data_IF_505186570240
#
_entry.id   IF_505186570240
#
_cell.length_a   1.000
_cell.length_b   1.000
_cell.length_c   1.000
_cell.angle_alpha   90.00
_cell.angle_beta   90.00
_cell.angle_gamma   90.00
#
_symmetry.space_group_name_H-M   'P 1'
#
loop_
_entity.id
_entity.type
_entity.pdbx_description
1 polymer ?
#
# COMPACT_ATOMS: atom_id res chain seq x y z
N UNK A 1 -50.88 22.05 2.20
CA UNK A 1 -49.27 23.09 2.63
C UNK A 1 -48.71 21.93 3.45
N UNK A 2 -47.42 21.44 2.98
CA UNK A 2 -46.32 20.16 3.53
C UNK A 2 -46.35 20.92 5.30
N UNK A 3 -46.60 20.04 6.21
CA UNK A 3 -46.37 20.40 7.76
C UNK A 3 -44.57 20.66 7.79
N UNK A 4 -44.25 21.60 8.71
CA UNK A 4 -43.01 21.97 9.17
C UNK A 4 -42.31 20.51 9.30
N UNK A 5 -42.88 19.62 10.07
CA UNK A 5 -42.00 18.69 10.06
C UNK A 5 -42.04 17.51 8.89
N UNK A 6 -43.09 17.77 8.08
CA UNK A 6 -42.30 17.24 6.23
C UNK A 6 -41.09 17.57 5.69
N UNK A 7 -41.33 19.11 6.03
CA UNK A 7 -39.87 19.45 5.66
C UNK A 7 -38.70 19.34 6.07
N UNK A 8 -38.74 19.43 7.42
CA UNK A 8 -37.64 19.06 7.81
C UNK A 8 -37.35 17.80 7.77
N UNK A 9 -37.59 16.44 7.04
CA UNK A 9 -37.65 15.17 7.16
C UNK A 9 -37.06 15.22 6.00
N UNK A 10 -37.69 15.88 4.79
CA UNK A 10 -37.05 15.29 2.97
C UNK A 10 -35.57 16.53 3.65
N UNK A 11 -35.32 17.73 3.83
CA UNK A 11 -33.79 18.43 4.50
C UNK A 11 -33.09 17.75 4.63
N UNK A 12 -33.57 16.97 5.71
CA UNK A 12 -32.65 16.09 6.09
C UNK A 12 -32.11 15.04 5.71
N UNK A 13 -32.91 14.34 5.07
CA UNK A 13 -32.74 13.35 3.83
C UNK A 13 -31.46 13.43 3.10
N UNK A 14 -31.60 14.85 2.81
CA UNK A 14 -30.97 15.49 1.45
C UNK A 14 -29.64 16.00 1.69
N UNK A 15 -29.67 16.20 3.02
CA UNK A 15 -28.51 16.02 3.91
C UNK A 15 -27.46 14.99 4.06
N UNK A 16 -28.32 13.98 4.61
CA UNK A 16 -27.58 12.57 5.00
C UNK A 16 -27.24 12.02 3.41
N UNK A 17 -28.10 12.40 2.40
CA UNK A 17 -27.70 11.70 0.56
C UNK A 17 -26.77 12.59 0.27
N UNK A 18 -26.31 14.13 0.23
CA UNK A 18 -25.61 14.88 -0.09
C UNK A 18 -23.97 14.67 1.06
N UNK A 19 -24.02 14.37 1.95
CA UNK A 19 -23.14 13.69 2.90
C UNK A 19 -22.59 12.47 2.30
N UNK A 20 -23.43 11.62 1.81
CA UNK A 20 -22.48 10.21 1.59
C UNK A 20 -21.90 10.57 0.25
N UNK A 21 -22.74 11.28 -0.80
CA UNK A 21 -22.43 11.26 -2.17
C UNK A 21 -21.23 12.35 -2.12
N UNK A 22 -21.09 13.76 -1.03
CA UNK A 22 -19.91 14.16 -1.44
C UNK A 22 -18.78 13.23 -0.55
N UNK A 23 -18.84 12.31 -0.20
CA UNK A 23 -17.52 11.43 0.37
C UNK A 23 -16.85 11.36 -0.62
N UNK A 24 -15.29 11.69 -0.54
CA UNK A 24 -14.51 11.17 -2.03
C UNK A 24 -14.43 9.05 -1.52
N UNK A 25 -14.27 9.18 -3.17
CA UNK A 25 -13.99 7.42 -3.52
C UNK A 25 -12.97 7.11 -2.56
N UNK A 26 -13.01 6.07 -1.88
CA UNK A 26 -11.90 5.78 -1.30
C UNK A 26 -11.11 4.74 -2.55
N UNK A 27 -9.95 4.92 -2.90
CA UNK A 27 -9.48 4.32 -3.35
C UNK A 27 -8.46 2.86 -3.17
N UNK A 28 -9.25 1.85 -3.42
CA UNK A 28 -8.16 0.74 -2.64
C UNK A 28 -7.93 -0.14 -3.48
N UNK A 29 -7.50 0.43 -4.70
CA UNK A 29 -6.54 -0.42 -4.81
C UNK A 29 -4.80 0.29 -4.11
N UNK A 30 -3.88 -0.56 -3.73
CA UNK A 30 -2.86 -0.18 -2.78
C UNK A 30 -1.56 -0.19 -4.27
N UNK A 31 -1.19 1.09 -4.08
CA UNK A 31 -0.03 0.86 -4.90
C UNK A 31 0.74 -0.06 -4.20
N UNK A 32 1.03 -1.24 -4.83
CA UNK A 32 2.42 -2.26 -4.19
C UNK A 32 3.35 -1.60 -4.95
N UNK A 33 4.49 -0.83 -4.07
CA UNK A 33 5.86 -0.70 -4.06
C UNK A 33 7.01 -1.66 -4.08
N UNK A 34 7.72 -1.86 -5.47
CA UNK A 34 8.74 -2.87 -5.20
C UNK A 34 10.01 -1.99 -4.67
N UNK A 35 10.48 -2.06 -3.52
CA UNK A 35 12.00 -1.40 -3.15
C UNK A 35 13.08 -2.20 -2.80
N UNK A 36 13.92 -1.89 -3.49
CA UNK A 36 15.30 -2.88 -3.43
C UNK A 36 16.32 -1.75 -2.59
N UNK A 37 17.12 -2.10 -1.49
CA UNK A 37 17.61 -1.53 -0.85
C UNK A 37 19.20 -1.94 -0.93
N UNK A 38 20.27 -0.83 -0.50
CA UNK A 38 21.90 -1.47 -0.99
C UNK A 38 22.72 -1.03 0.80
N UNK A 39 23.11 -1.89 1.24
CA UNK A 39 23.66 -1.48 2.27
C UNK A 39 24.92 -2.10 2.70
N UNK A 40 25.92 -1.82 2.86
CA UNK A 40 27.17 -2.43 3.20
C UNK A 40 27.45 -3.27 3.89
N UNK A 41 27.77 -4.71 4.26
CA UNK A 41 27.51 -5.54 5.05
C UNK A 41 28.71 -5.30 6.27
N UNK A 42 28.30 -5.85 7.34
CA UNK A 42 29.09 -5.61 8.73
C UNK A 42 29.32 -6.89 9.38
N UNK A 43 30.58 -6.97 9.48
CA UNK A 43 31.08 -7.90 10.42
C UNK A 43 30.32 -9.59 10.31
N UNK A 44 30.52 -9.93 8.98
CA UNK A 44 29.98 -11.25 8.30
C UNK A 44 28.14 -10.91 8.47
N UNK A 45 27.42 -9.95 8.77
CA UNK A 45 25.73 -9.90 9.05
C UNK A 45 25.50 -9.16 7.77
N UNK A 46 24.30 -9.39 7.21
CA UNK A 46 23.51 -8.31 5.94
C UNK A 46 22.53 -8.79 7.09
N UNK A 47 21.50 -7.20 6.91
CA UNK A 47 20.58 -7.06 8.06
C UNK A 47 20.51 -7.67 9.28
N UNK A 48 21.78 -8.08 10.11
CA UNK A 48 21.32 -9.02 11.33
C UNK A 48 21.69 -10.08 11.17
N UNK A 49 21.32 -10.61 10.08
CA UNK A 49 21.29 -11.97 9.82
C UNK A 49 23.12 -12.48 9.13
N UNK A 50 23.28 -13.44 9.65
CA UNK A 50 24.46 -14.43 9.23
C UNK A 50 24.32 -15.10 7.93
N UNK A 51 26.01 -14.55 7.03
CA UNK A 51 25.84 -15.50 6.02
C UNK A 51 27.05 -15.67 6.10
N UNK A 52 27.39 -16.89 5.52
CA UNK A 52 28.52 -17.39 4.50
C UNK A 52 28.84 -17.44 3.60
N UNK A 53 30.04 -17.35 2.97
CA UNK A 53 30.92 -17.69 1.44
C UNK A 53 30.25 -17.99 0.69
N UNK A 54 29.56 -18.85 1.42
CA UNK A 54 28.69 -20.08 0.07
C UNK A 54 27.25 -18.89 -0.68
N UNK A 55 26.96 -18.31 0.51
CA UNK A 55 25.57 -17.38 0.38
C UNK A 55 26.18 -16.19 -0.35
N UNK A 56 27.03 -15.70 -0.87
CA UNK A 56 27.74 -13.96 -1.43
C UNK A 56 27.24 -14.06 -2.96
N UNK A 57 26.48 -13.66 -3.51
CA UNK A 57 26.71 -13.70 -4.71
C UNK A 57 27.79 -12.23 -5.48
N UNK A 58 28.45 -12.96 -6.58
CA UNK A 58 28.82 -12.05 -7.18
C UNK A 58 28.54 -10.96 -8.13
N UNK A 59 28.39 -10.09 -7.93
CA UNK A 59 28.07 -9.09 -8.59
C UNK A 59 27.51 -9.25 -10.01
N UNK A 60 28.48 -9.77 -10.47
CA UNK A 60 28.20 -10.57 -12.21
C UNK A 60 27.70 -11.24 -12.55
N UNK A 61 27.25 -12.21 -11.92
CA UNK A 61 26.30 -13.13 -11.66
C UNK A 61 25.10 -12.53 -11.34
N UNK A 62 24.24 -11.59 -11.09
CA UNK A 62 23.23 -11.04 -10.84
C UNK A 62 22.44 -10.87 -12.72
N UNK A 63 21.32 -10.66 -12.89
CA UNK A 63 20.72 -10.63 -14.21
C UNK A 63 21.17 -8.88 -14.13
N UNK A 64 20.98 -8.53 -15.34
CA UNK A 64 20.92 -7.38 -16.13
C UNK A 64 20.27 -6.07 -15.30
N UNK A 65 19.04 -7.05 -14.90
CA UNK A 65 18.02 -5.75 -13.89
C UNK A 65 18.64 -5.97 -12.74
N UNK A 66 18.78 -6.63 -11.94
CA UNK A 66 19.56 -6.89 -10.42
C UNK A 66 20.63 -6.11 -10.79
N UNK A 67 21.37 -5.91 -11.05
CA UNK A 67 22.90 -5.27 -11.81
C UNK A 67 22.31 -3.20 -11.74
N UNK A 68 21.39 -3.10 -12.56
CA UNK A 68 20.83 -1.98 -12.71
C UNK A 68 20.16 -1.49 -11.62
N UNK A 69 18.80 -2.40 -10.69
CA UNK A 69 18.47 -1.72 -9.55
C UNK A 69 19.56 -1.76 -8.43
N UNK A 70 20.46 -2.61 -8.28
CA UNK A 70 21.87 -2.48 -7.21
C UNK A 70 22.31 -0.94 -7.53
N UNK A 71 22.87 -0.99 -8.73
CA UNK A 71 23.46 0.41 -9.14
C UNK A 71 22.74 1.78 -8.45
N UNK A 72 21.23 1.57 -9.01
CA UNK A 72 20.60 2.53 -8.81
C UNK A 72 20.16 2.96 -7.52
N UNK A 73 19.95 1.89 -6.80
CA UNK A 73 19.72 1.98 -5.01
C UNK A 73 21.29 2.32 -4.69
N UNK A 74 22.29 1.84 -5.08
CA UNK A 74 23.55 2.65 -3.96
C UNK A 74 23.76 3.71 -4.55
N UNK A 75 23.52 4.41 -5.64
CA UNK A 75 23.36 5.86 -6.31
C UNK A 75 22.30 6.98 -6.00
N UNK A 76 21.28 6.51 -4.93
CA UNK A 76 20.19 7.00 -4.22
C UNK A 76 20.93 7.40 -2.78
N UNK A 77 20.56 8.51 -2.83
CA UNK A 77 20.97 9.67 -1.64
C UNK A 77 20.65 8.72 -0.56
N UNK A 78 19.36 7.80 -0.19
CA UNK A 78 18.75 6.53 0.54
C UNK A 78 18.99 5.51 0.75
N UNK A 79 20.34 5.20 -0.45
CA UNK A 79 21.13 3.44 -0.84
C UNK A 79 19.55 2.73 -1.19
N UNK A 80 18.44 3.77 -1.58
CA UNK A 80 17.07 2.60 -1.75
C UNK A 80 16.69 2.97 -3.38
N UNK A 81 16.43 2.12 -4.35
CA UNK A 81 15.41 2.15 -5.47
C UNK A 81 14.04 2.04 -5.62
N UNK A 82 13.22 2.64 -5.51
CA UNK A 82 11.18 2.21 -5.43
C UNK A 82 11.00 2.59 -6.96
N UNK A 83 9.82 1.31 -7.02
CA UNK A 83 9.36 1.63 -8.85
C UNK A 83 7.91 0.46 -8.16
N UNK A 84 6.82 0.97 -8.70
CA UNK A 84 5.59 0.83 -8.78
C UNK A 84 5.27 -0.77 -9.52
N UNK A 85 6.09 -1.22 -10.43
CA UNK A 85 6.19 -2.49 -10.77
C UNK A 85 7.58 -3.26 -10.60
N UNK A 86 7.43 -4.75 -10.09
CA UNK A 86 8.44 -5.87 -10.25
C UNK A 86 8.99 -5.78 -11.63
N UNK A 87 8.33 -5.41 -12.80
CA UNK A 87 9.18 -6.00 -13.79
C UNK A 87 10.00 -4.44 -14.04
N UNK A 88 10.45 -3.66 -13.50
CA UNK A 88 11.22 -2.48 -13.83
C UNK A 88 12.35 -2.66 -12.50
N UNK A 89 12.36 -3.51 -11.46
CA UNK A 89 13.64 -3.45 -11.08
C UNK A 89 14.07 -4.61 -11.66
N UNK A 90 13.74 -5.72 -10.47
CA UNK A 90 14.19 -7.33 -11.29
C UNK A 90 13.25 -8.74 -10.70
N UNK A 91 12.84 -8.67 -11.60
CA UNK A 91 11.86 -9.60 -11.62
C UNK A 91 12.55 -11.35 -11.15
N UNK A 92 13.71 -11.37 -10.98
CA UNK A 92 14.67 -12.62 -11.17
C UNK A 92 14.55 -12.42 -9.18
N UNK A 93 14.37 -11.49 -8.56
CA UNK A 93 14.47 -11.11 -7.04
C UNK A 93 13.37 -11.62 -6.63
N UNK A 94 13.49 -12.47 -5.23
CA UNK A 94 12.26 -12.77 -4.66
C UNK A 94 11.94 -11.74 -3.69
N UNK A 95 10.87 -10.69 -3.65
CA UNK A 95 10.53 -9.93 -2.92
C UNK A 95 9.54 -10.27 -1.83
N UNK A 96 10.07 -9.93 -0.64
CA UNK A 96 9.65 -10.20 0.81
C UNK A 96 9.10 -9.33 1.09
N UNK A 97 7.59 -9.43 2.03
CA UNK A 97 7.02 -8.64 2.91
C UNK A 97 7.41 -8.52 4.08
N UNK A 98 7.43 -9.65 4.75
CA UNK A 98 7.27 -10.16 5.94
C UNK A 98 7.99 -11.04 6.63
N UNK A 99 8.81 -12.17 5.75
CA UNK A 99 9.79 -13.11 5.80
C UNK A 99 10.98 -12.49 5.00
N UNK A 100 12.11 -11.93 5.78
CA UNK A 100 13.32 -12.12 4.99
C UNK A 100 14.05 -13.29 5.44
N UNK A 101 15.07 -13.83 4.51
CA UNK A 101 16.11 -14.78 4.92
C UNK A 101 17.04 -14.85 3.90
N UNK A 102 18.50 -15.00 4.12
CA UNK A 102 19.63 -14.93 2.87
C UNK A 102 19.20 -15.87 2.06
N UNK A 103 19.11 -15.57 0.90
CA UNK A 103 19.05 -15.94 -0.75
C UNK A 103 17.42 -15.85 -0.81
N UNK A 104 17.08 -14.91 0.27
CA UNK A 104 15.25 -14.90 0.07
C UNK A 104 14.65 -13.59 0.52
N UNK A 105 14.24 -12.74 -0.36
CA UNK A 105 14.45 -11.12 0.17
C UNK A 105 15.36 -10.60 0.64
N UNK A 106 16.97 -10.96 0.77
CA UNK A 106 18.46 -10.72 1.18
C UNK A 106 19.17 -11.31 0.65
N UNK A 107 20.12 -10.65 -0.19
CA UNK A 107 21.14 -11.06 -1.47
C UNK A 107 22.32 -10.52 -0.41
N UNK A 108 23.39 -11.61 -0.06
CA UNK A 108 24.48 -10.63 0.29
C UNK A 108 25.28 -10.62 -1.32
N UNK A 109 25.83 -9.45 -1.49
CA UNK A 109 26.06 -9.38 -2.94
C UNK A 109 27.31 -8.81 -3.02
N UNK A 110 28.73 -9.89 -3.33
CA UNK A 110 30.18 -9.28 -3.78
C UNK A 110 30.01 -8.22 -4.80
N UNK A 111 30.41 -6.99 -4.79
CA UNK A 111 30.82 -6.07 -5.37
C UNK A 111 32.37 -5.05 -5.28
N UNK A 112 33.11 -4.58 -6.31
CA UNK A 112 34.41 -4.13 -6.06
C UNK A 112 35.14 -5.03 -4.80
N UNK A 113 35.14 -6.32 -4.30
CA UNK A 113 35.41 -6.63 -2.97
C UNK A 113 35.44 -6.76 -1.72
N UNK A 114 34.22 -5.76 -1.76
CA UNK A 114 33.29 -5.86 0.00
C UNK A 114 31.70 -6.44 -0.38
N UNK A 115 31.12 -7.03 0.54
CA UNK A 115 30.22 -7.53 0.62
C UNK A 115 29.17 -6.63 0.66
N UNK A 116 28.13 -6.56 0.20
CA UNK A 116 26.79 -5.38 0.76
C UNK A 116 25.82 -6.72 0.15
N UNK A 117 24.81 -5.62 1.28
CA UNK A 117 23.37 -6.64 1.78
C UNK A 117 22.25 -5.87 0.25
N UNK A 118 21.64 -6.85 -0.59
CA UNK A 118 21.04 -6.45 -1.48
C UNK A 118 19.17 -7.08 -0.85
N UNK A 119 18.47 -5.47 -0.56
CA UNK A 119 17.12 -6.61 0.32
C UNK A 119 16.55 -6.22 -0.88
N UNK A 120 15.41 -7.24 -1.15
CA UNK A 120 14.29 -6.86 -2.07
C UNK A 120 12.92 -6.78 -1.28
N UNK A 121 12.22 -5.45 -1.00
CA UNK A 121 11.23 -5.32 -0.05
C UNK A 121 10.26 -5.21 -0.63
N UNK A 122 8.73 -5.65 -0.58
CA UNK A 122 7.44 -5.16 -1.24
C UNK A 122 6.63 -4.13 -0.25
N UNK A 123 6.93 -3.12 -0.62
CA UNK A 123 6.39 -1.63 0.19
C UNK A 123 4.84 -1.45 -0.28
N UNK A 124 4.15 -1.90 0.15
CA UNK A 124 2.44 -1.52 0.24
C UNK A 124 1.38 -2.46 0.54
N UNK A 125 1.66 -2.66 1.83
CA UNK A 125 1.31 -3.79 2.96
C UNK A 125 -0.10 -3.58 3.71
N UNK A 126 -0.31 -2.69 3.81
CA UNK A 126 -1.31 -2.26 5.17
C UNK A 126 -2.61 -2.26 4.73
N UNK A 127 -3.76 -2.96 5.40
CA UNK A 127 -5.17 -2.82 5.74
C UNK A 127 -5.33 -1.30 5.97
N UNK A 128 -6.12 0.08 4.68
CA UNK A 128 -6.17 1.12 5.77
C UNK A 128 -7.67 0.87 6.26
N UNK A 129 -7.86 0.40 7.63
CA UNK A 129 -8.45 0.05 8.57
C UNK A 129 -9.83 1.09 8.27
N UNK A 130 -9.30 2.95 8.02
CA UNK A 130 -10.23 3.77 7.58
C UNK A 130 -10.56 3.49 6.87
N UNK A 131 -10.20 3.79 5.34
CA UNK A 131 -10.66 3.37 4.36
C UNK A 131 -12.26 2.13 4.03
N UNK A 132 -11.52 1.08 5.27
CA UNK A 132 -12.58 -0.07 5.31
C UNK A 132 -14.05 0.54 5.96
N UNK A 133 -13.53 1.27 7.16
CA UNK A 133 -14.72 2.29 7.57
C UNK A 133 -15.57 2.89 7.14
N UNK A 134 -14.42 3.87 6.41
CA UNK A 134 -15.47 4.54 5.32
C UNK A 134 -16.58 3.93 4.09
N UNK A 135 -15.79 3.00 3.91
CA UNK A 135 -16.44 2.19 2.85
C UNK A 135 -17.74 1.70 3.28
N UNK A 136 -17.31 0.72 4.12
CA UNK A 136 -18.72 -0.79 5.17
C UNK A 136 -19.11 -0.19 6.06
N UNK A 137 -18.84 1.18 6.35
CA UNK A 137 -20.33 1.56 7.59
C UNK A 137 -20.06 2.82 7.69
N UNK A 138 -19.54 3.97 7.36
CA UNK A 138 -19.69 5.20 7.31
C UNK A 138 -20.68 5.59 5.89
N UNK A 139 -20.36 5.45 5.15
CA UNK A 139 -21.25 5.45 3.35
C UNK A 139 -22.87 4.38 3.88
N UNK A 140 -22.52 3.55 3.97
CA UNK A 140 -24.11 2.44 4.25
C UNK A 140 -25.18 3.42 4.95
N UNK A 141 -24.29 3.56 6.10
CA UNK A 141 -24.78 3.95 7.38
C UNK A 141 -26.05 5.63 6.94
N UNK A 142 -24.85 6.55 6.10
CA UNK A 142 -25.60 7.90 6.15
C UNK A 142 -26.99 7.68 5.02
N UNK A 143 -26.28 6.88 4.12
CA UNK A 143 -27.17 6.09 2.85
C UNK A 143 -28.41 5.52 3.32
N UNK A 144 -28.67 4.43 4.78
CA UNK A 144 -29.28 4.22 4.93
C UNK A 144 -30.68 5.42 6.06
N UNK A 145 -29.79 6.35 6.33
CA UNK A 145 -30.64 7.04 7.55
C UNK A 145 -31.19 8.48 6.22
N UNK A 146 -30.66 8.57 5.37
CA UNK A 146 -31.12 9.48 3.83
C UNK A 146 -32.19 8.94 3.60
N UNK A 147 -32.35 7.13 3.31
CA UNK A 147 -33.40 6.46 2.76
C UNK A 147 -34.66 6.54 3.99
N UNK A 148 -34.67 6.64 5.05
CA UNK A 148 -35.34 6.20 6.17
C UNK A 148 -36.23 7.72 6.06
N UNK A 149 -35.50 8.78 6.55
CA UNK A 149 -35.98 10.13 6.65
C UNK A 149 -36.45 10.21 4.89
N UNK A 150 -36.15 10.43 3.87
CA UNK A 150 -36.96 10.19 2.52
C UNK A 150 -37.90 9.50 2.78
N UNK A 151 -38.25 7.82 2.83
CA UNK A 151 -39.21 7.26 3.23
C UNK A 151 -40.28 7.66 4.08
N UNK A 152 -39.94 8.15 5.23
CA UNK A 152 -40.82 8.88 6.12
C UNK A 152 -41.52 10.30 5.83
N UNK A 153 -40.37 11.22 4.98
CA UNK A 153 -40.64 12.09 4.67
C UNK A 153 -42.02 11.79 3.67
N UNK A 154 -41.74 11.44 2.68
CA UNK A 154 -43.27 11.25 1.98
C UNK A 154 -44.38 10.32 2.01
N UNK A 155 -44.13 9.45 3.37
CA UNK A 155 -45.42 8.47 3.39
C UNK A 155 -46.43 9.91 4.29
N UNK A 156 -45.65 10.31 5.33
CA UNK A 156 -46.75 11.65 5.56
C UNK A 156 -47.02 12.56 4.90
N UNK A 157 -46.32 13.14 3.73
CA UNK A 157 -46.90 13.59 2.75
C UNK A 157 -48.00 13.38 1.81
N UNK A 158 -47.71 12.21 1.79
CA UNK A 158 -48.93 11.10 0.93
C UNK A 158 -50.12 11.30 1.75
N UNK A 159 -50.25 10.91 3.32
CA UNK A 159 -51.17 11.03 4.51
C UNK A 159 -51.56 12.57 4.91
N UNK A 160 -51.54 13.50 4.37
CA UNK A 160 -51.70 14.53 4.87
C UNK A 160 -52.45 15.59 3.63
#
# INVERSE_FOLDING_TARGET
>A
MPSRRVLTLVAVAVVFFAGAAAMPIVDTSRDIDYAVEVHPATGGTVDGLSYSESDVVPYEYLSPAAQRAFDRARAASNDTYVVDDENQTAPDLHYATDHIDVGYGLYPVRYEGEVYSLRADQVGGGIDVGALIQLYLVRPVLAAFGLVSGLFGAYYFVRE
#
